data_IF_713922157696
#
_entry.id   IF_713922157696
#
_cell.length_a   1.000
_cell.length_b   1.000
_cell.length_c   1.000
_cell.angle_alpha   90.00
_cell.angle_beta   90.00
_cell.angle_gamma   90.00
#
_symmetry.space_group_name_H-M   'P 1'
#
loop_
_entity.id
_entity.type
_entity.pdbx_description
1 polymer ?
#
# COMPACT_ATOMS: atom_id res chain seq x y z
N UNK A 1 -3.93 2.93 -3.93
CA UNK A 1 -2.68 2.40 -3.07
C UNK A 1 -1.45 2.07 -4.01
N UNK A 2 -1.75 1.93 -5.68
CA UNK A 2 -0.96 1.57 -6.42
C UNK A 2 -0.15 3.01 -6.51
N UNK A 3 -0.79 3.65 -6.37
CA UNK A 3 0.01 5.59 -6.90
C UNK A 3 0.69 5.43 -5.42
N UNK A 4 0.52 4.94 -4.32
CA UNK A 4 1.35 5.28 -3.11
C UNK A 4 2.23 4.60 -3.15
N UNK A 5 2.60 3.10 -3.29
CA UNK A 5 3.13 2.40 -3.48
C UNK A 5 5.02 3.19 -4.69
N UNK A 6 4.20 3.38 -5.94
CA UNK A 6 4.96 4.28 -6.71
C UNK A 6 5.40 5.81 -6.36
N UNK A 7 5.18 6.31 -5.63
CA UNK A 7 5.76 7.50 -5.52
C UNK A 7 6.81 7.41 -3.79
N UNK A 8 6.61 6.28 -3.01
CA UNK A 8 7.33 5.68 -1.82
C UNK A 8 8.57 5.15 -2.97
N UNK A 9 8.59 4.82 -3.64
CA UNK A 9 9.87 3.83 -4.56
C UNK A 9 10.51 5.55 -4.77
N UNK A 10 9.72 6.30 -5.90
CA UNK A 10 10.51 7.42 -6.16
C UNK A 10 10.75 8.70 -5.22
N UNK A 11 10.59 8.66 -4.20
CA UNK A 11 10.89 9.54 -2.73
C UNK A 11 11.56 9.05 -1.94
N UNK A 12 12.02 7.62 -2.20
CA UNK A 12 13.54 7.21 -1.43
C UNK A 12 14.35 7.34 -2.12
N UNK A 13 15.19 7.31 -1.18
CA UNK A 13 17.14 8.00 -1.83
C UNK A 13 17.43 6.33 -2.62
N UNK A 14 18.11 6.36 -3.57
CA UNK A 14 18.24 5.19 -4.08
C UNK A 14 19.56 4.20 -3.69
N UNK A 15 20.14 4.55 -2.47
CA UNK A 15 20.74 3.17 -1.45
C UNK A 15 19.62 2.81 -1.08
N UNK A 16 18.46 2.84 -0.73
CA UNK A 16 17.65 2.30 -0.09
C UNK A 16 17.17 1.35 -0.91
N UNK A 17 18.05 0.20 -1.44
CA UNK A 17 17.64 -0.67 -2.33
C UNK A 17 16.41 -2.05 -2.40
N UNK A 18 16.11 -2.54 -1.28
CA UNK A 18 15.05 -3.22 -0.69
C UNK A 18 13.96 -2.85 -0.35
N UNK A 19 13.68 -1.40 0.05
CA UNK A 19 12.48 -0.65 0.15
C UNK A 19 11.91 -0.30 -1.19
N UNK A 20 12.68 0.01 -2.37
CA UNK A 20 12.21 0.52 -3.78
C UNK A 20 11.92 -0.55 -4.22
N UNK A 21 12.60 -2.03 -4.04
CA UNK A 21 12.02 -3.23 -4.73
C UNK A 21 10.55 -3.79 -3.96
N UNK A 22 10.41 -3.53 -2.67
CA UNK A 22 9.58 -3.96 -2.26
C UNK A 22 8.44 -2.70 -2.58
N UNK A 23 8.47 -1.40 -2.62
CA UNK A 23 7.91 -0.30 -3.10
C UNK A 23 7.08 -0.83 -4.63
N UNK A 24 7.87 -1.42 -5.79
CA UNK A 24 7.46 -1.55 -6.74
C UNK A 24 6.63 -3.18 -6.92
N UNK A 25 7.15 -4.12 -6.15
CA UNK A 25 6.70 -5.10 -6.26
C UNK A 25 5.09 -4.62 -5.48
N UNK A 26 4.42 -4.19 -4.51
CA UNK A 26 3.54 -3.50 -4.48
C UNK A 26 2.63 -2.71 -5.46
N UNK A 27 3.19 -1.90 -6.22
CA UNK A 27 2.73 -0.96 -7.30
C UNK A 27 2.56 -2.23 -8.06
N UNK A 28 3.04 -3.01 -8.95
CA UNK A 28 2.73 -3.99 -9.47
C UNK A 28 1.45 -4.89 -9.05
N UNK A 29 1.56 -5.11 -7.69
CA UNK A 29 0.01 -5.86 -7.31
C UNK A 29 -0.97 -4.76 -7.39
N UNK A 30 -1.04 -3.83 -6.80
CA UNK A 30 -2.08 -3.09 -6.48
C UNK A 30 -2.66 -2.75 -8.15
N UNK A 31 -1.61 -2.71 -9.47
CA UNK A 31 -2.24 -2.48 -10.88
C UNK A 31 -2.94 -3.79 -11.16
N UNK A 32 -2.25 -4.92 -10.85
CA UNK A 32 -3.07 -6.28 -10.95
C UNK A 32 -4.51 -6.09 -10.29
N UNK A 33 -4.50 -5.87 -9.11
CA UNK A 33 -5.98 -5.72 -8.31
C UNK A 33 -6.86 -4.70 -9.32
N UNK A 34 -6.53 -3.77 -9.66
CA UNK A 34 -7.15 -3.00 -10.41
C UNK A 34 -7.84 -3.33 -11.56
N UNK A 35 -7.05 -3.81 -12.19
CA UNK A 35 -7.31 -4.82 -13.11
C UNK A 35 -8.37 -6.13 -12.58
N UNK A 36 -7.72 -6.49 -12.09
CA UNK A 36 -8.82 -7.13 -11.68
C UNK A 36 -10.21 -6.84 -11.00
N UNK A 37 -10.33 -6.03 -10.24
CA UNK A 37 -11.93 -4.92 -10.18
C UNK A 37 -12.58 -4.54 -11.11
N UNK A 38 -11.66 -3.94 -11.87
CA UNK A 38 -12.67 -3.99 -13.59
C UNK A 38 -13.27 -4.48 -13.97
N UNK A 39 -12.67 -5.93 -13.96
CA UNK A 39 -13.17 -7.31 -14.32
C UNK A 39 -14.18 -8.02 -13.51
N UNK A 40 -14.35 -7.54 -12.11
CA UNK A 40 -15.25 -8.62 -11.73
C UNK A 40 -16.48 -8.30 -11.92
N UNK A 41 -17.13 -10.14 -11.38
CA UNK A 41 -18.35 -10.07 -11.55
C UNK A 41 -18.81 -10.88 -9.91
N UNK A 42 -19.97 -10.74 -9.88
CA UNK A 42 -21.27 -11.27 -8.91
C UNK A 42 -20.36 -12.41 -8.19
N UNK A 43 -19.54 -13.67 -8.96
CA UNK A 43 -18.73 -14.93 -8.31
C UNK A 43 -17.29 -14.68 -7.39
N UNK A 44 -16.61 -13.33 -8.17
CA UNK A 44 -15.77 -13.39 -8.17
C UNK A 44 -15.62 -12.22 -7.08
N UNK A 45 -16.14 -11.37 -6.71
CA UNK A 45 -16.42 -10.01 -5.59
C UNK A 45 -15.48 -10.80 -4.38
N UNK A 46 -15.78 -11.30 -3.59
CA UNK A 46 -15.90 -12.11 -2.85
C UNK A 46 -14.26 -12.42 -2.39
N UNK A 47 -13.52 -12.86 -3.84
CA UNK A 47 -11.97 -13.41 -4.27
C UNK A 47 -11.58 -12.15 -4.21
N UNK A 48 -12.23 -11.41 -4.55
CA UNK A 48 -10.96 -9.83 -5.27
C UNK A 48 -11.27 -9.05 -3.97
N UNK A 49 -12.40 -8.92 -3.42
CA UNK A 49 -12.24 -8.11 -2.21
C UNK A 49 -10.98 -8.63 -0.54
N UNK A 50 -11.18 -9.86 -0.64
CA UNK A 50 -9.97 -10.58 0.34
C UNK A 50 -8.71 -10.77 -0.31
N UNK A 51 -8.48 -10.62 -1.54
CA UNK A 51 -7.14 -10.38 -2.34
C UNK A 51 -6.44 -8.97 -1.71
N UNK A 52 -7.38 -7.92 -2.29
CA UNK A 52 -7.30 -7.07 -2.29
C UNK A 52 -7.14 -5.85 -0.43
N UNK A 53 -7.93 -6.79 0.51
CA UNK A 53 -8.01 -6.43 1.69
C UNK A 53 -6.43 -7.13 2.33
N UNK A 54 -5.80 -8.15 1.82
CA UNK A 54 -4.47 -8.73 1.97
C UNK A 54 -3.53 -8.03 1.94
N UNK A 55 -3.79 -7.46 0.70
CA UNK A 55 -2.40 -7.07 0.05
C UNK A 55 -2.71 -5.56 0.43
N UNK A 56 -3.21 -4.85 0.99
CA UNK A 56 -3.69 -3.98 1.81
C UNK A 56 -2.86 -3.96 3.24
N UNK A 57 -3.78 -4.94 4.25
CA UNK A 57 -3.08 -5.01 5.11
C UNK A 57 -1.24 -5.32 4.89
N UNK A 58 -0.96 -5.82 4.41
CA UNK A 58 0.79 -5.85 3.85
C UNK A 58 1.24 -4.30 3.53
N UNK A 59 0.76 -3.84 2.57
CA UNK A 59 0.71 -2.30 2.43
C UNK A 59 0.95 -1.27 3.43
N UNK A 60 0.05 -1.64 4.31
CA UNK A 60 -0.01 -0.71 5.58
C UNK A 60 0.54 -0.72 6.84
N UNK A 61 1.34 -2.33 6.76
CA UNK A 61 2.75 -2.28 7.77
C UNK A 61 3.74 -2.08 7.03
N UNK A 62 3.91 -2.09 5.86
CA UNK A 62 5.35 -1.82 5.04
C UNK A 62 5.41 -0.22 5.31
N UNK A 63 4.29 0.20 5.35
CA UNK A 63 3.80 2.23 5.59
C UNK A 63 4.09 2.44 7.07
N UNK A 64 3.59 1.66 7.30
CA UNK A 64 3.86 1.91 9.32
C UNK A 64 5.59 1.75 9.66
N UNK A 65 5.69 0.89 8.83
CA UNK A 65 7.09 0.53 9.33
C UNK A 65 8.40 1.40 8.39
N UNK A 66 8.16 2.06 7.37
CA UNK A 66 8.09 3.01 6.61
C UNK A 66 8.40 4.72 7.61
N UNK A 67 7.17 4.93 7.74
CA UNK A 67 6.89 6.18 9.01
C UNK A 67 7.75 6.50 10.06
N UNK A 68 7.86 5.21 10.41
CA UNK A 68 8.80 5.04 11.93
C UNK A 68 9.99 5.07 11.44
N UNK A 69 10.30 4.66 10.50
CA UNK A 69 11.84 4.80 10.12
C UNK A 69 12.24 6.24 9.56
N UNK A 70 11.46 6.76 8.90
CA UNK A 70 11.24 8.11 8.72
C UNK A 70 11.70 9.20 9.74
N UNK A 71 10.85 8.84 10.75
CA UNK A 71 10.34 9.70 11.85
C UNK A 71 11.84 9.39 13.10
N UNK A 72 12.31 8.26 12.73
CA UNK A 72 13.80 8.08 13.46
C UNK A 72 14.70 8.28 12.94
N UNK A 73 14.58 9.02 11.51
CA UNK A 73 16.09 9.40 10.47
C UNK A 73 16.76 7.73 10.46
N UNK A 74 16.13 6.76 10.29
CA UNK A 74 16.95 5.34 9.95
C UNK A 74 16.66 5.11 8.31
N UNK A 75 15.75 6.11 7.19
CA UNK A 75 15.59 5.68 6.46
C UNK A 75 15.86 6.86 5.58
N UNK A 76 16.65 6.74 4.52
CA UNK A 76 17.67 8.43 3.86
C UNK A 76 16.28 8.23 2.61
N UNK A 77 15.76 9.63 2.31
CA UNK A 77 14.47 9.69 1.44
C UNK A 77 13.98 11.13 1.55
N UNK A 78 13.40 11.70 0.45
CA UNK A 78 12.85 13.34 0.24
C UNK A 78 11.38 13.33 0.88
N UNK A 79 10.88 12.13 1.39
CA UNK A 79 9.62 12.14 2.11
C UNK A 79 9.55 12.72 3.46
N UNK A 80 8.68 13.79 3.71
CA UNK A 80 7.70 14.29 4.52
C UNK A 80 7.34 13.36 5.44
N UNK A 81 8.15 13.45 6.89
CA UNK A 81 7.14 12.26 7.67
C UNK A 81 5.74 12.45 7.94
N UNK A 82 5.47 14.09 7.94
CA UNK A 82 3.70 13.91 7.63
C UNK A 82 2.88 13.01 6.42
N UNK A 83 3.97 12.91 5.36
CA UNK A 83 3.27 12.33 4.08
C UNK A 83 3.11 10.80 4.36
N UNK A 84 4.15 10.25 4.81
CA UNK A 84 4.30 9.05 5.58
C UNK A 84 3.06 8.59 6.26
N UNK A 85 2.29 8.99 7.32
CA UNK A 85 1.53 9.42 8.27
C UNK A 85 0.10 9.40 7.26
N UNK A 86 0.26 10.02 6.69
CA UNK A 86 -0.95 10.79 5.96
C UNK A 86 -1.47 9.14 5.01
N UNK A 87 -0.37 8.80 4.09
CA UNK A 87 -1.03 7.44 3.10
C UNK A 87 -1.13 6.56 4.00
N UNK A 88 -0.22 6.09 5.29
CA UNK A 88 -0.71 5.05 6.39
C UNK A 88 -2.13 5.34 6.79
N UNK A 89 -2.43 6.42 6.85
CA UNK A 89 -4.24 6.67 7.82
C UNK A 89 -4.96 6.17 6.53
N UNK A 90 -5.01 6.21 5.09
CA UNK A 90 -5.26 6.01 3.94
C UNK A 90 -5.89 4.49 3.74
N UNK A 91 -4.39 3.75 4.29
CA UNK A 91 -4.64 2.73 4.06
C UNK A 91 -5.71 1.87 5.22
N UNK A 92 -5.24 2.43 6.40
CA UNK A 92 -6.02 2.15 7.60
C UNK A 92 -7.69 2.61 7.35
N UNK A 93 -8.03 3.30 6.47
CA UNK A 93 -8.97 3.90 6.60
C UNK A 93 -9.65 2.86 5.61
N UNK A 94 -9.00 2.55 4.06
CA UNK A 94 -9.40 1.39 2.91
C UNK A 94 -9.84 0.23 3.58
N UNK A 95 -8.47 -0.55 4.13
CA UNK A 95 -9.20 -2.07 5.21
C UNK A 95 -10.47 -1.71 6.09
N UNK A 96 -10.75 -0.46 6.58
CA UNK A 96 -12.12 -0.13 7.59
C UNK A 96 -13.33 -0.25 6.70
N UNK A 97 -13.03 0.27 5.36
CA UNK A 97 -14.15 -0.35 4.24
C UNK A 97 -14.14 -1.41 3.75
N UNK A 98 -13.22 -2.30 2.98
CA UNK A 98 -12.79 -3.69 2.94
C UNK A 98 -13.86 -4.73 4.08
N UNK A 99 -13.09 -4.35 5.22
CA UNK A 99 -14.09 -5.43 6.09
C UNK A 99 -15.61 -4.93 6.24
N UNK A 100 -15.72 -3.96 6.33
CA UNK A 100 -17.36 -3.69 6.31
C UNK A 100 -18.09 -4.35 5.17
N UNK A 101 -17.89 -4.43 3.74
CA UNK A 101 -18.23 -4.83 2.48
C UNK A 101 -17.98 -6.30 2.71
N UNK A 102 -17.21 -6.94 3.61
CA UNK A 102 -17.26 -8.22 3.66
C UNK A 102 -17.78 -9.13 4.86
N UNK A 103 -18.37 -8.26 5.37
CA UNK A 103 -19.46 -8.90 6.56
C UNK A 103 -20.99 -8.55 5.93
N UNK A 104 -21.05 -8.49 4.61
CA UNK A 104 -21.78 -8.00 4.29
C UNK A 104 -22.71 -9.29 2.80
#
# INVERSE_FOLDING_TARGET
>A
MMEHSLFIRGLLDPSEDDLIETADQFADAFKDLIEEAQNMTNMTINSVLNQTLDQTVQLKNFKQAGAEGIASCKIKSIILPLLADHVLREANHYIRLLETYKEM
#
